data_IF_767923227936
#
_entry.id   IF_767923227936
#
_cell.length_a   1.000
_cell.length_b   1.000
_cell.length_c   1.000
_cell.angle_alpha   90.00
_cell.angle_beta   90.00
_cell.angle_gamma   90.00
#
_symmetry.space_group_name_H-M   'P 1'
#
loop_
_entity.id
_entity.type
_entity.pdbx_description
1 polymer ?
#
# COMPACT_ATOMS: atom_id res chain seq x y z
N UNK A 1 -1.02 3.98 18.11
CA UNK A 1 -0.11 3.40 18.72
C UNK A 1 1.52 3.56 18.58
N UNK A 2 1.95 3.55 17.43
CA UNK A 2 3.46 4.19 17.05
C UNK A 2 3.57 5.02 17.63
N UNK A 3 2.36 6.41 17.10
CA UNK A 3 3.25 7.31 17.58
C UNK A 3 2.91 7.62 19.32
N UNK A 4 2.47 6.92 19.89
CA UNK A 4 2.15 7.53 21.02
C UNK A 4 2.21 6.46 22.30
N UNK A 5 3.52 5.91 23.50
CA UNK A 5 3.77 5.67 24.28
C UNK A 5 2.48 5.33 25.48
N UNK A 6 1.95 6.31 25.52
CA UNK A 6 0.12 6.54 26.28
C UNK A 6 -0.55 5.61 25.44
N UNK A 7 -1.08 5.52 24.31
CA UNK A 7 -1.70 4.89 23.81
C UNK A 7 -1.06 3.04 23.69
N UNK A 8 -0.37 3.06 24.00
CA UNK A 8 0.50 0.91 23.97
C UNK A 8 0.12 1.01 25.30
N UNK A 9 0.72 1.82 26.66
CA UNK A 9 0.36 1.84 28.34
C UNK A 9 -1.26 1.72 28.35
N UNK A 10 -2.20 2.47 27.27
CA UNK A 10 -3.61 2.22 27.97
C UNK A 10 -4.40 1.00 27.36
N UNK A 11 -3.57 0.76 25.87
CA UNK A 11 -3.83 -0.61 25.66
C UNK A 11 -3.54 -1.92 26.20
N UNK A 12 -2.14 -1.69 26.78
CA UNK A 12 -1.47 -2.79 27.25
C UNK A 12 -2.44 -3.44 28.96
N UNK A 13 -3.23 -2.27 29.38
CA UNK A 13 -3.64 -2.38 30.69
C UNK A 13 -4.96 -3.85 30.94
N UNK A 14 -5.06 -3.69 29.43
CA UNK A 14 -6.25 -4.56 29.24
C UNK A 14 -5.48 -5.81 29.21
N UNK A 15 -4.19 -6.23 28.60
CA UNK A 15 -3.57 -7.83 27.92
C UNK A 15 -3.31 -8.62 28.94
N UNK A 16 -3.24 -9.52 28.69
CA UNK A 16 -2.72 -10.76 29.25
C UNK A 16 -1.48 -10.58 29.51
N UNK A 17 -1.44 -11.11 31.02
CA UNK A 17 0.25 -11.11 32.09
C UNK A 17 1.21 -11.67 30.83
N UNK A 18 0.84 -12.73 30.16
CA UNK A 18 1.77 -13.32 29.20
C UNK A 18 3.13 -12.23 28.26
N UNK A 19 1.86 -11.43 27.70
CA UNK A 19 2.86 -10.84 26.69
C UNK A 19 4.11 -9.82 27.82
N UNK A 20 3.66 -9.26 28.78
CA UNK A 20 4.89 -8.23 29.65
C UNK A 20 5.92 -9.93 29.50
N UNK A 21 5.94 -11.00 30.01
CA UNK A 21 6.06 -12.12 30.37
C UNK A 21 7.27 -12.62 29.21
N UNK A 22 7.19 -12.19 28.15
CA UNK A 22 7.22 -13.14 26.71
C UNK A 22 7.75 -12.19 25.64
N UNK A 23 7.42 -10.69 25.92
CA UNK A 23 8.00 -9.71 25.07
C UNK A 23 8.74 -8.32 25.87
N UNK A 24 9.31 -7.73 25.31
CA UNK A 24 10.19 -6.21 25.67
C UNK A 24 8.83 -4.74 25.66
N UNK A 25 7.61 -5.49 25.17
CA UNK A 25 7.09 -4.36 24.31
C UNK A 25 6.41 -2.86 25.64
N UNK A 26 6.50 -3.32 27.06
CA UNK A 26 6.29 -2.24 27.29
C UNK A 26 7.30 -1.23 28.19
N UNK A 27 8.80 -2.08 27.81
CA UNK A 27 9.93 -1.51 28.20
C UNK A 27 10.15 -0.59 26.50
N UNK A 28 10.22 -0.49 25.46
CA UNK A 28 9.93 0.02 24.52
C UNK A 28 9.31 1.54 24.37
N UNK A 29 9.92 2.48 24.58
CA UNK A 29 9.89 3.90 25.07
C UNK A 29 9.67 5.17 23.62
N UNK A 30 10.27 4.16 22.70
CA UNK A 30 10.69 5.31 21.50
C UNK A 30 8.93 5.40 21.04
N UNK A 31 8.62 6.46 20.69
CA UNK A 31 7.73 6.83 19.29
C UNK A 31 8.03 7.50 18.01
N UNK A 32 7.15 7.16 17.27
CA UNK A 32 7.36 7.46 15.84
C UNK A 32 6.80 8.55 15.14
N UNK A 33 7.68 9.43 14.39
CA UNK A 33 7.74 11.27 14.30
C UNK A 33 7.02 11.06 13.04
N UNK A 34 5.85 11.71 12.62
CA UNK A 34 4.82 12.11 11.29
C UNK A 34 6.27 11.59 10.23
N UNK A 35 7.23 12.01 10.34
CA UNK A 35 8.15 11.72 9.17
C UNK A 35 8.17 9.99 9.09
N UNK A 36 8.74 9.24 10.06
CA UNK A 36 8.40 8.00 9.87
C UNK A 36 6.95 7.19 9.66
N UNK A 37 6.40 7.80 9.93
CA UNK A 37 5.25 7.12 9.70
C UNK A 37 4.87 7.39 8.22
N UNK A 38 5.16 8.40 7.34
CA UNK A 38 5.32 8.82 6.02
C UNK A 38 6.31 7.75 5.25
N UNK A 39 7.79 7.46 6.17
CA UNK A 39 8.44 6.72 5.07
C UNK A 39 7.38 4.89 5.19
N UNK A 40 6.90 4.44 6.56
CA UNK A 40 6.40 3.22 6.29
C UNK A 40 5.16 2.80 6.06
N UNK A 41 4.27 4.50 5.79
CA UNK A 41 3.16 4.02 5.13
C UNK A 41 3.28 4.55 3.32
N UNK A 42 4.16 5.17 2.45
CA UNK A 42 4.00 5.66 1.31
C UNK A 42 5.62 5.09 0.81
N UNK A 43 6.78 6.06 1.24
CA UNK A 43 8.46 5.51 1.08
C UNK A 43 8.89 4.41 0.77
N UNK A 44 8.74 3.59 1.80
CA UNK A 44 9.58 2.72 1.94
C UNK A 44 8.45 1.24 1.07
N UNK A 45 7.20 1.43 1.13
CA UNK A 45 6.34 1.05 0.30
C UNK A 45 6.77 0.92 -1.52
N UNK A 46 6.23 1.88 -1.45
CA UNK A 46 6.37 1.94 -2.72
C UNK A 46 8.12 1.97 -3.55
N UNK A 47 8.62 1.79 -2.83
CA UNK A 47 10.06 1.56 -3.21
C UNK A 47 10.63 -0.12 -3.35
N UNK A 48 9.61 -0.69 -1.70
CA UNK A 48 9.74 -2.10 -2.03
C UNK A 48 8.92 -2.66 -3.42
N UNK A 49 8.06 -2.19 -3.67
CA UNK A 49 7.47 -2.82 -5.11
C UNK A 49 7.84 -2.02 -6.53
N UNK A 50 9.01 -0.78 -6.88
CA UNK A 50 9.00 -0.50 -7.72
C UNK A 50 8.82 0.57 -8.42
N UNK A 51 7.39 0.98 -7.34
CA UNK A 51 6.76 2.08 -8.16
C UNK A 51 7.77 3.32 -8.07
N UNK A 52 8.05 3.91 -9.35
CA UNK A 52 9.67 5.09 -8.76
C UNK A 52 8.34 6.21 -8.83
N UNK A 53 7.45 6.64 -9.62
CA UNK A 53 6.65 7.44 -9.31
C UNK A 53 5.69 7.94 -8.27
N UNK A 54 5.99 6.83 -7.14
CA UNK A 54 4.92 6.52 -6.15
C UNK A 54 5.71 6.73 -5.06
N UNK A 55 4.59 7.06 -3.50
CA UNK A 55 4.96 7.64 -2.57
C UNK A 55 6.24 8.43 -2.01
N UNK A 56 6.53 9.64 -2.87
CA UNK A 56 7.04 10.88 -2.67
C UNK A 56 6.24 11.89 -3.20
N UNK A 57 6.72 13.00 -2.76
CA UNK A 57 6.31 14.45 -3.17
C UNK A 57 7.12 15.31 -4.22
N UNK A 58 8.18 14.64 -4.60
CA UNK A 58 9.49 15.21 -5.76
C UNK A 58 8.50 15.25 -7.13
N UNK A 59 9.29 16.13 -8.09
CA UNK A 59 8.58 16.03 -9.40
C UNK A 59 9.09 14.88 -10.23
N UNK A 60 8.34 15.02 -10.97
CA UNK A 60 8.04 13.55 -11.86
C UNK A 60 7.17 12.69 -10.80
N UNK A 61 7.14 12.77 -9.79
CA UNK A 61 5.78 11.91 -8.67
C UNK A 61 3.99 12.09 -9.40
N UNK A 62 3.81 10.92 -9.33
CA UNK A 62 2.28 11.09 -9.52
C UNK A 62 1.25 12.12 -8.63
N UNK A 63 0.58 12.88 -8.54
CA UNK A 63 -0.24 13.75 -8.40
C UNK A 63 -1.48 13.11 -6.98
N UNK A 64 -0.76 12.11 -6.19
CA UNK A 64 -1.25 11.59 -5.15
C UNK A 64 -0.81 12.21 -3.77
N UNK A 65 -1.92 12.85 -3.87
CA UNK A 65 -1.40 13.50 -2.17
C UNK A 65 -2.47 12.99 -1.21
N UNK A 66 -1.88 13.47 0.12
CA UNK A 66 -3.24 13.17 0.95
C UNK A 66 -2.66 14.30 2.15
N UNK A 67 -3.61 15.38 2.40
CA UNK A 67 -4.14 16.49 3.62
C UNK A 67 -4.45 15.95 4.79
N UNK A 68 -4.20 15.71 6.17
CA UNK A 68 -4.24 15.24 7.18
C UNK A 68 -4.65 16.87 7.99
N UNK A 69 -5.68 17.04 8.77
CA UNK A 69 -5.82 18.24 9.88
C UNK A 69 -4.68 17.72 10.82
N UNK A 70 -3.44 17.86 10.64
CA UNK A 70 -2.73 18.10 12.28
C UNK A 70 -1.50 18.91 11.81
N UNK A 71 -1.75 19.92 12.49
CA UNK A 71 -0.67 20.46 12.55
C UNK A 71 0.52 20.45 13.67
N UNK A 72 1.50 19.98 12.94
CA UNK A 72 2.78 19.53 13.43
C UNK A 72 3.54 20.08 14.71
N UNK A 73 3.65 21.26 14.65
CA UNK A 73 4.19 22.28 15.76
C UNK A 73 3.26 22.44 17.11
N UNK A 74 2.14 22.13 16.75
CA UNK A 74 0.64 21.50 18.41
C UNK A 74 0.73 19.86 18.33
N UNK A 75 1.63 19.04 17.63
CA UNK A 75 1.34 18.01 18.09
C UNK A 75 1.70 17.35 19.19
N UNK A 76 0.45 16.63 20.02
CA UNK A 76 1.06 15.79 21.75
C UNK A 76 0.84 14.11 21.02
N UNK A 77 1.69 13.94 20.93
CA UNK A 77 1.43 12.41 21.58
C UNK A 77 0.45 11.21 22.10
N UNK A 78 0.33 12.31 23.27
CA UNK A 78 -0.03 11.62 24.61
C UNK A 78 -1.66 11.51 24.30
N UNK A 79 -2.35 12.73 23.33
CA UNK A 79 -3.41 12.78 22.69
C UNK A 79 -3.94 11.77 21.24
N UNK A 80 -3.32 10.76 21.70
CA UNK A 80 -3.73 9.80 20.29
C UNK A 80 -4.84 9.50 19.87
N UNK A 81 -5.92 9.88 20.72
CA UNK A 81 -6.75 9.96 19.93
C UNK A 81 -7.31 10.94 18.83
N UNK A 82 -6.97 11.93 18.86
CA UNK A 82 -7.05 13.07 18.00
C UNK A 82 -5.95 12.77 16.92
N UNK A 83 -5.06 11.94 16.64
CA UNK A 83 -3.84 11.70 16.34
C UNK A 83 -4.92 10.74 15.19
N UNK A 84 -5.30 9.59 15.71
CA UNK A 84 -6.24 8.21 15.24
C UNK A 84 -7.27 9.12 14.24
N UNK A 85 -8.58 9.72 14.95
CA UNK A 85 -9.51 10.92 14.12
C UNK A 85 -8.61 11.54 12.67
N UNK A 86 -7.77 12.46 12.85
CA UNK A 86 -7.47 12.67 11.75
C UNK A 86 -6.39 12.60 10.81
N UNK A 87 -5.98 10.71 10.94
CA UNK A 87 -5.69 9.65 10.15
C UNK A 87 -6.88 9.30 9.71
N UNK A 88 -8.30 8.98 10.41
CA UNK A 88 -8.88 8.00 9.59
C UNK A 88 -9.70 9.20 8.25
N UNK A 89 -9.80 10.70 8.93
CA UNK A 89 -10.93 10.98 7.99
C UNK A 89 -9.36 12.47 7.48
N UNK A 90 -8.69 12.12 6.18
CA UNK A 90 -8.00 13.55 5.39
C UNK A 90 -9.00 14.55 5.51
N UNK A 91 -8.44 16.01 5.22
CA UNK A 91 -9.09 16.70 4.71
C UNK A 91 -9.09 17.20 3.29
N UNK A 92 -8.19 16.65 2.86
CA UNK A 92 -8.35 16.29 1.34
C UNK A 92 -7.14 15.21 0.94
N UNK A 93 -7.90 14.68 -0.27
CA UNK A 93 -7.39 14.04 -0.76
C UNK A 93 -7.31 13.95 -2.66
N UNK A 94 -6.20 14.09 -3.34
CA UNK A 94 -5.66 14.25 -4.74
C UNK A 94 -5.05 13.03 -5.43
N UNK A 95 -5.73 12.16 -6.18
CA UNK A 95 -5.76 11.59 -6.81
C UNK A 95 -4.65 11.30 -8.87
N UNK A 96 -4.25 11.33 -8.76
CA UNK A 96 -3.62 11.52 -10.46
C UNK A 96 -4.28 13.29 -11.03
N UNK A 97 -3.94 14.26 -9.82
CA UNK A 97 -4.07 15.23 -9.85
C UNK A 97 -5.55 15.84 -9.97
N UNK A 98 -6.77 15.00 -9.87
CA UNK A 98 -8.25 15.36 -9.10
C UNK A 98 -8.43 14.83 -8.03
N UNK A 99 -9.21 16.26 -7.23
CA UNK A 99 -9.74 15.49 -5.91
C UNK A 99 -11.02 14.70 -5.76
N UNK A 100 -10.21 13.60 -5.17
CA UNK A 100 -11.20 13.10 -4.54
C UNK A 100 -12.21 13.08 -3.13
N UNK A 101 -11.33 13.68 -2.21
CA UNK A 101 -11.83 13.74 -0.62
C UNK A 101 -11.46 15.16 -0.86
N UNK A 102 -12.70 15.78 -0.13
CA UNK A 102 -12.99 17.05 0.71
C UNK A 102 -13.18 16.75 1.40
N UNK A 103 -12.65 17.55 2.32
CA UNK A 103 -13.41 17.69 4.24
C UNK A 103 -13.75 16.37 4.44
N UNK A 104 -12.94 15.62 4.54
CA UNK A 104 -13.32 13.82 4.75
C UNK A 104 -14.45 13.43 4.38
N UNK A 105 -14.97 13.44 3.18
CA UNK A 105 -15.92 13.23 2.67
C UNK A 105 -15.48 12.94 0.81
N UNK A 106 -16.17 11.69 0.25
CA UNK A 106 -16.02 11.63 -1.07
C UNK A 106 -16.54 12.41 -1.87
N UNK A 107 -15.73 12.65 -3.05
CA UNK A 107 -16.46 14.06 -4.21
C UNK A 107 -16.20 13.62 -5.19
N UNK A 108 -15.48 12.69 -5.42
CA UNK A 108 -15.34 11.84 -7.12
C UNK A 108 -14.39 10.75 -6.95
N UNK A 109 -14.92 9.36 -7.73
CA UNK A 109 -14.24 8.09 -7.77
C UNK A 109 -13.98 7.78 -9.37
N UNK A 110 -12.70 8.32 -9.87
CA UNK A 110 -12.35 7.66 -11.05
C UNK A 110 -11.65 6.64 -10.89
N UNK A 111 -11.94 5.72 -12.14
CA UNK A 111 -11.18 5.16 -11.89
C UNK A 111 -9.51 4.67 -12.19
N UNK A 112 -9.20 3.64 -11.27
CA UNK A 112 -8.20 3.55 -11.44
C UNK A 112 -6.91 2.90 -12.01
N UNK A 113 -5.77 3.01 -12.07
CA UNK A 113 -4.65 1.99 -12.88
C UNK A 113 -4.87 0.74 -12.24
N UNK A 114 -4.53 -0.45 -13.16
CA UNK A 114 -4.46 -1.29 -12.49
C UNK A 114 -2.69 -1.59 -13.17
N UNK A 115 -1.92 -1.74 -12.83
CA UNK A 115 -0.44 -2.18 -12.25
C UNK A 115 0.14 -3.94 -12.94
N UNK A 116 0.52 -4.36 -13.18
CA UNK A 116 0.85 -5.58 -14.16
C UNK A 116 2.22 -5.58 -14.48
N UNK A 117 2.74 -6.91 -14.60
CA UNK A 117 4.58 -7.14 -14.51
C UNK A 117 4.23 -7.88 -16.08
N UNK A 118 5.44 -7.02 -17.42
CA UNK A 118 5.75 -7.89 -18.17
C UNK A 118 6.90 -8.51 -18.06
N UNK A 119 6.59 -9.76 -17.51
CA UNK A 119 7.79 -10.65 -17.58
C UNK A 119 8.07 -11.18 -18.84
N UNK A 120 9.64 -11.47 -19.62
CA UNK A 120 10.25 -11.86 -20.67
C UNK A 120 11.57 -12.58 -20.36
N UNK A 121 10.75 -14.29 -20.80
CA UNK A 121 12.11 -15.23 -20.52
C UNK A 121 12.40 -15.48 -22.21
N UNK A 122 13.46 -16.87 -22.29
CA UNK A 122 13.84 -17.24 -23.82
C UNK A 122 12.85 -18.12 -24.48
N UNK A 123 12.36 -17.67 -25.56
CA UNK A 123 11.58 -18.18 -26.15
C UNK A 123 11.60 -19.69 -26.20
N UNK A 124 12.29 -20.36 -26.59
CA UNK A 124 12.80 -21.96 -26.11
C UNK A 124 11.94 -22.50 -25.18
N UNK A 125 11.98 -21.76 -24.31
CA UNK A 125 12.04 -22.02 -22.39
C UNK A 125 10.46 -21.91 -22.63
N UNK A 126 9.64 -20.92 -23.15
CA UNK A 126 8.57 -20.31 -22.79
C UNK A 126 7.83 -21.63 -23.76
N UNK A 127 7.92 -21.73 -24.42
CA UNK A 127 7.14 -22.65 -25.88
C UNK A 127 6.74 -24.17 -25.22
N UNK A 128 8.15 -24.52 -24.75
CA UNK A 128 8.19 -26.13 -24.01
C UNK A 128 7.22 -25.89 -22.62
N UNK A 129 7.63 -24.84 -22.02
CA UNK A 129 6.13 -24.80 -20.81
C UNK A 129 4.83 -24.70 -21.20
N UNK A 130 4.69 -23.81 -21.78
CA UNK A 130 3.17 -24.12 -22.13
C UNK A 130 2.52 -25.01 -23.09
N UNK A 131 3.67 -25.84 -23.87
CA UNK A 131 3.41 -27.22 -23.76
C UNK A 131 2.52 -28.04 -22.70
N UNK A 132 3.65 -28.46 -22.19
CA UNK A 132 3.35 -28.95 -20.92
C UNK A 132 2.10 -28.43 -19.48
N UNK A 133 2.21 -27.29 -19.83
CA UNK A 133 0.67 -26.96 -19.38
C UNK A 133 -0.17 -26.75 -19.82
N UNK A 134 -0.51 -27.23 -20.87
CA UNK A 134 -1.68 -27.63 -22.17
C UNK A 134 -1.83 -28.54 -21.84
N UNK A 135 -0.75 -29.64 -21.67
CA UNK A 135 -1.53 -31.07 -21.60
C UNK A 135 -2.01 -31.21 -20.14
N UNK A 136 -1.42 -30.61 -19.10
CA UNK A 136 -1.94 -30.32 -17.34
C UNK A 136 -3.37 -30.18 -17.42
N UNK A 137 -4.23 -28.99 -18.44
CA UNK A 137 -5.46 -28.65 -18.43
C UNK A 137 -6.09 -29.42 -18.84
N UNK A 138 -5.50 -30.40 -20.35
CA UNK A 138 -6.86 -30.69 -20.67
C UNK A 138 -6.94 -31.96 -19.48
N UNK A 139 -5.99 -32.70 -19.08
CA UNK A 139 -5.52 -34.03 -17.92
C UNK A 139 -6.73 -33.51 -17.01
N UNK A 140 -6.25 -32.64 -16.14
CA UNK A 140 -7.02 -31.94 -15.09
C UNK A 140 -7.43 -30.83 -14.79
N UNK A 141 -7.52 -29.66 -15.68
CA UNK A 141 -8.81 -28.77 -15.76
C UNK A 141 -10.20 -28.91 -16.25
N UNK A 142 -11.20 -28.57 -15.98
CA UNK A 142 -12.49 -28.28 -16.11
C UNK A 142 -13.11 -27.42 -17.26
N UNK A 143 -11.49 -26.43 -17.85
CA UNK A 143 -12.06 -25.23 -18.88
C UNK A 143 -10.61 -25.13 -20.07
N UNK A 144 -10.53 -24.73 -21.10
CA UNK A 144 -9.75 -25.06 -21.91
C UNK A 144 -8.63 -23.93 -21.56
N UNK A 145 -7.41 -24.20 -21.81
CA UNK A 145 -6.65 -22.99 -21.42
C UNK A 145 -6.19 -21.82 -22.17
N UNK A 146 -7.40 -22.24 -23.62
CA UNK A 146 -7.70 -20.29 -24.69
C UNK A 146 -8.35 -19.41 -23.60
N UNK A 147 -9.39 -19.97 -22.67
CA UNK A 147 -10.25 -19.20 -21.89
C UNK A 147 -9.78 -18.99 -20.67
N UNK A 148 -8.64 -19.50 -20.46
CA UNK A 148 -8.30 -18.94 -18.40
C UNK A 148 -7.07 -17.76 -18.89
N UNK A 149 -6.55 -17.24 -19.70
CA UNK A 149 -5.54 -15.68 -19.15
C UNK A 149 -7.29 -14.80 -19.19
N UNK A 150 -6.71 -13.87 -18.56
CA UNK A 150 -7.05 -12.39 -18.15
C UNK A 150 -7.26 -11.78 -19.62
N UNK A 151 -8.42 -11.25 -20.41
CA UNK A 151 -8.37 -10.76 -21.35
C UNK A 151 -8.04 -8.97 -21.40
N UNK A 152 -7.52 -8.21 -22.11
CA UNK A 152 -7.18 -7.06 -21.80
C UNK A 152 -8.64 -6.25 -21.94
N UNK A 153 -9.91 -6.34 -22.23
CA UNK A 153 -11.06 -5.87 -21.70
C UNK A 153 -11.45 -5.82 -19.92
N UNK A 154 -10.91 -6.69 -19.81
CA UNK A 154 -11.37 -6.47 -17.96
C UNK A 154 -9.78 -5.72 -17.52
N UNK A 155 -9.02 -5.15 -18.53
CA UNK A 155 -7.86 -4.09 -17.54
C UNK A 155 -8.03 -2.34 -18.45
N UNK A 156 -9.34 -2.02 -18.18
CA UNK A 156 -9.34 -0.51 -18.75
C UNK A 156 -8.34 0.52 -18.77
N UNK A 157 -6.97 0.57 -17.93
CA UNK A 157 -6.63 1.53 -17.50
C UNK A 157 -4.99 0.38 -16.80
N UNK A 158 -4.36 -0.34 -18.19
CA UNK A 158 -3.40 -0.99 -17.54
C UNK A 158 -2.06 -0.18 -17.06
N UNK A 159 -1.14 -0.98 -16.68
CA UNK A 159 -0.03 0.49 -16.13
C UNK A 159 1.28 -1.01 -16.27
N UNK A 160 1.87 -0.96 -17.32
CA UNK A 160 3.20 -1.92 -17.13
C UNK A 160 4.51 -1.20 -16.06
N UNK A 161 4.83 -2.11 -15.86
CA UNK A 161 5.74 -1.84 -14.21
C UNK A 161 7.03 -3.03 -14.78
N UNK A 162 7.98 -2.33 -15.73
CA UNK A 162 9.27 -3.33 -16.05
C UNK A 162 10.45 -3.90 -14.48
N UNK A 163 10.12 -5.14 -14.82
CA UNK A 163 10.97 -5.49 -14.04
C UNK A 163 12.21 -6.39 -14.56
N UNK A 164 13.80 -5.25 -14.23
CA UNK A 164 14.73 -5.31 -15.14
C UNK A 164 15.21 -4.54 -15.86
N UNK A 165 15.98 -3.56 -15.98
CA UNK A 165 17.52 -3.16 -15.26
C UNK A 165 17.87 -2.28 -15.73
N UNK A 166 18.80 -1.70 -15.03
CA UNK A 166 19.82 0.04 -15.62
C UNK A 166 20.16 -1.02 -17.18
#
# INVERSE_FOLDING_TARGET
>A
WLMSRKARSDTMAGMHGAVFRKTEIADIYREYTLYEIAIVTRAATARALGLRDKGHLGVGADADVAVYPIDPNRLDSSDYRSIEKAFSRAKYVVKGGEIVVWDGRIVSTPLGNTFWVRASVREDVMEQVLEEVGEVFEKYYTMKLSNYPVQDVYLPKPVEVCVGGG
#
